data_IF_506554101650
#
_entry.id   IF_506554101650
#
_cell.length_a   1.000
_cell.length_b   1.000
_cell.length_c   1.000
_cell.angle_alpha   90.00
_cell.angle_beta   90.00
_cell.angle_gamma   90.00
#
_symmetry.space_group_name_H-M   'P 1'
#
loop_
_entity.id
_entity.type
_entity.pdbx_description
1 polymer ?
#
# COMPACT_ATOMS: atom_id res chain seq x y z
N UNK A 1 -13.19 17.13 -27.30
CA UNK A 1 -12.86 16.97 -25.62
C UNK A 1 -14.54 17.61 -25.12
N UNK A 2 -14.71 16.89 -23.86
CA UNK A 2 -15.83 17.38 -22.85
C UNK A 2 -16.01 18.43 -22.42
N UNK A 3 -16.71 19.46 -22.59
CA UNK A 3 -16.55 20.88 -22.03
C UNK A 3 -17.30 20.65 -20.69
N UNK A 4 -17.84 19.85 -20.37
CA UNK A 4 -18.18 19.62 -18.81
C UNK A 4 -17.21 18.80 -17.65
N UNK A 5 -15.94 18.74 -17.97
CA UNK A 5 -14.91 18.37 -17.13
C UNK A 5 -14.66 19.38 -16.25
N UNK A 6 -14.17 19.28 -14.85
CA UNK A 6 -13.48 20.31 -14.09
C UNK A 6 -12.20 20.55 -14.59
N UNK A 7 -11.59 22.07 -14.54
CA UNK A 7 -10.74 22.05 -15.32
C UNK A 7 -9.00 21.38 -14.74
N UNK A 8 -9.13 20.57 -13.53
CA UNK A 8 -7.80 19.93 -13.53
C UNK A 8 -8.13 18.72 -13.89
N UNK A 9 -9.05 18.13 -14.00
CA UNK A 9 -9.40 16.60 -14.79
C UNK A 9 -9.39 16.81 -16.46
N UNK A 10 -9.78 18.04 -16.97
CA UNK A 10 -8.41 18.47 -18.19
C UNK A 10 -8.02 18.11 -18.47
N UNK A 11 -6.80 18.37 -17.50
CA UNK A 11 -5.15 19.16 -17.46
C UNK A 11 -4.37 17.72 -17.24
N UNK A 12 -4.80 16.53 -16.24
CA UNK A 12 -4.91 15.93 -15.88
C UNK A 12 -4.39 14.50 -17.08
N UNK A 13 -3.47 13.57 -16.53
CA UNK A 13 -3.45 12.31 -17.46
C UNK A 13 -3.74 11.40 -16.25
N UNK A 14 -4.88 10.49 -16.41
CA UNK A 14 -4.99 9.12 -15.76
C UNK A 14 -3.90 8.87 -15.49
N UNK A 15 -4.16 7.45 -14.24
CA UNK A 15 -3.20 6.24 -14.04
C UNK A 15 -2.94 5.47 -15.23
N UNK A 16 -1.78 5.19 -15.71
CA UNK A 16 -1.28 4.18 -16.78
C UNK A 16 -0.84 2.73 -16.02
N UNK A 17 -1.74 1.69 -16.53
CA UNK A 17 -1.86 0.80 -15.89
C UNK A 17 -0.96 -0.45 -16.77
N UNK A 18 -0.38 -1.49 -15.90
CA UNK A 18 0.81 -2.22 -17.11
C UNK A 18 0.23 -2.99 -17.59
N UNK A 19 0.84 -3.80 -18.97
CA UNK A 19 0.31 -4.37 -19.61
C UNK A 19 -0.41 -5.39 -19.22
N UNK A 20 -1.22 -5.88 -19.78
CA UNK A 20 -2.45 -7.36 -19.80
C UNK A 20 -1.65 -8.43 -20.66
N UNK A 21 -0.89 -9.12 -20.64
CA UNK A 21 -0.67 -10.41 -21.71
C UNK A 21 -1.69 -11.08 -22.20
N UNK A 22 -2.11 -11.47 -23.49
CA UNK A 22 -2.91 -11.79 -23.97
C UNK A 22 -2.90 -13.29 -24.08
N UNK A 23 -1.90 -14.04 -24.43
CA UNK A 23 -1.44 -15.29 -24.69
C UNK A 23 -1.31 -16.18 -23.98
N UNK A 24 -1.24 -16.01 -22.84
CA UNK A 24 -1.27 -16.56 -21.46
C UNK A 24 0.13 -17.38 -21.23
N UNK A 25 1.33 -16.71 -22.25
CA UNK A 25 2.36 -17.71 -22.47
C UNK A 25 3.55 -16.68 -21.72
N UNK A 26 3.26 -15.26 -21.22
CA UNK A 26 3.93 -14.56 -20.71
C UNK A 26 4.28 -14.74 -19.48
N UNK A 27 5.81 -14.53 -18.72
CA UNK A 27 5.60 -14.59 -17.54
C UNK A 27 5.38 -13.06 -17.09
N UNK A 28 4.26 -13.08 -16.28
CA UNK A 28 3.89 -11.28 -15.59
C UNK A 28 4.42 -11.36 -14.71
N UNK A 29 5.25 -9.99 -14.52
CA UNK A 29 6.41 -9.83 -13.48
C UNK A 29 6.00 -8.53 -13.47
N UNK A 30 4.97 -7.77 -13.80
CA UNK A 30 5.07 -5.88 -14.02
C UNK A 30 4.08 -5.80 -13.34
N UNK A 31 3.54 -6.05 -11.95
CA UNK A 31 2.33 -5.32 -11.18
C UNK A 31 2.99 -6.43 -10.12
N UNK A 32 3.60 -6.96 -9.61
CA UNK A 32 4.78 -7.47 -8.32
C UNK A 32 3.06 -8.44 -7.51
N UNK A 33 2.35 -9.43 -8.16
CA UNK A 33 1.71 -10.04 -8.25
C UNK A 33 2.09 -11.63 -6.85
N UNK A 34 1.56 -11.69 -5.99
CA UNK A 34 2.27 -13.07 -5.65
C UNK A 34 2.44 -13.81 -6.32
N UNK A 35 3.49 -15.26 -6.41
CA UNK A 35 3.42 -16.28 -7.32
C UNK A 35 2.97 -17.04 -6.65
N UNK A 36 2.41 -17.75 -5.72
CA UNK A 36 1.68 -18.63 -5.01
C UNK A 36 0.36 -18.43 -4.55
N UNK A 37 -0.59 -19.10 -5.11
CA UNK A 37 -2.17 -19.17 -4.61
C UNK A 37 -2.61 -18.98 -3.41
N UNK A 38 -3.95 -17.78 -3.25
CA UNK A 38 -4.53 -17.58 -2.01
C UNK A 38 -4.26 -18.79 -0.76
N UNK A 39 -4.84 -18.83 0.46
CA UNK A 39 -5.16 -20.12 1.73
C UNK A 39 -5.86 -20.99 0.96
N UNK A 40 -6.11 -21.92 1.06
CA UNK A 40 -7.20 -22.95 0.79
C UNK A 40 -8.14 -22.53 1.68
N UNK A 41 -8.22 -21.63 2.64
CA UNK A 41 -9.27 -20.94 3.54
C UNK A 41 -10.62 -20.00 3.07
N UNK A 42 -9.61 -19.85 2.26
CA UNK A 42 -10.12 -18.67 1.22
C UNK A 42 -10.80 -19.30 -0.14
N UNK A 43 -10.17 -20.69 -0.49
CA UNK A 43 -11.46 -21.15 -1.14
C UNK A 43 -12.53 -22.04 -1.07
N UNK A 44 -12.12 -22.23 -0.13
CA UNK A 44 -13.32 -23.04 0.95
C UNK A 44 -14.12 -21.87 1.44
N UNK A 45 -13.66 -20.94 2.09
CA UNK A 45 -14.80 -19.77 2.43
C UNK A 45 -15.82 -19.28 0.54
N UNK A 46 -15.05 -19.33 -0.32
CA UNK A 46 -15.81 -19.06 -1.89
C UNK A 46 -16.61 -20.49 -1.81
N UNK A 47 -16.56 -21.30 -1.80
CA UNK A 47 -17.27 -22.37 -2.40
C UNK A 47 -18.34 -22.86 -1.03
N UNK A 48 -18.17 -22.36 -0.17
CA UNK A 48 -19.04 -22.25 0.71
C UNK A 48 -20.19 -21.24 0.57
N UNK A 49 -20.00 -19.64 -0.05
CA UNK A 49 -20.91 -18.87 -0.28
C UNK A 49 -21.91 -19.18 -0.71
N UNK A 50 -23.33 -19.09 -0.30
CA UNK A 50 -24.37 -19.08 -1.09
C UNK A 50 -24.80 -17.66 -2.06
N UNK A 51 -24.93 -17.90 -3.40
CA UNK A 51 -25.28 -16.95 -3.83
C UNK A 51 -26.37 -16.43 -3.84
N UNK A 52 -27.58 -16.91 -3.03
CA UNK A 52 -28.72 -16.13 -2.22
C UNK A 52 -28.65 -15.19 -1.37
N UNK A 53 -26.79 -14.54 -0.97
CA UNK A 53 -26.86 -13.78 0.28
C UNK A 53 -26.30 -12.37 -0.77
N UNK A 54 -26.04 -12.52 -1.47
CA UNK A 54 -25.49 -11.17 -2.70
C UNK A 54 -26.96 -10.77 -3.09
N UNK A 55 -28.01 -10.92 -2.76
CA UNK A 55 -29.47 -9.92 -3.01
C UNK A 55 -29.77 -8.77 -1.28
N UNK A 56 -29.06 -9.30 -0.83
CA UNK A 56 -28.67 -8.13 0.64
C UNK A 56 -27.74 -7.11 0.66
N UNK A 57 -27.60 -6.09 0.83
CA UNK A 57 -26.11 -5.27 1.48
C UNK A 57 -25.92 -6.08 2.53
N UNK A 58 -24.19 -6.07 2.33
CA UNK A 58 -23.44 -6.33 3.23
C UNK A 58 -23.13 -5.57 4.40
N UNK A 59 -22.49 -6.12 5.54
CA UNK A 59 -22.40 -5.67 6.69
C UNK A 59 -21.99 -4.07 6.50
N UNK A 60 -22.28 -2.43 6.60
CA UNK A 60 -21.66 -1.17 6.16
C UNK A 60 -20.23 -1.07 6.47
N UNK A 61 -19.63 -1.03 7.61
CA UNK A 61 -18.56 -1.07 8.22
C UNK A 61 -17.32 -2.54 8.47
N UNK A 62 -17.86 -3.36 7.54
CA UNK A 62 -17.28 -4.77 7.98
C UNK A 62 -16.50 -4.99 8.88
N UNK A 63 -17.40 -4.85 10.11
CA UNK A 63 -16.98 -5.01 11.47
C UNK A 63 -16.00 -6.69 11.96
N UNK A 64 -16.64 -7.33 11.64
CA UNK A 64 -16.18 -8.84 11.85
C UNK A 64 -14.54 -8.63 10.98
N UNK A 65 -14.24 -8.45 9.70
CA UNK A 65 -13.43 -8.24 9.16
C UNK A 65 -12.30 -7.11 9.99
N UNK A 66 -12.81 -6.22 10.46
CA UNK A 66 -12.30 -4.74 11.15
C UNK A 66 -11.32 -5.25 12.49
N UNK A 67 -12.67 -6.19 13.37
CA UNK A 67 -12.14 -6.82 14.56
C UNK A 67 -10.88 -8.06 14.01
N UNK A 68 -10.78 -9.15 13.08
CA UNK A 68 -9.72 -9.68 12.68
C UNK A 68 -8.56 -9.16 12.74
N UNK A 69 -8.64 -7.76 11.81
CA UNK A 69 -7.20 -7.14 11.58
C UNK A 69 -7.19 -6.42 12.53
N UNK A 70 -7.58 -5.87 13.91
CA UNK A 70 -7.46 -4.73 14.62
C UNK A 70 -6.73 -6.20 15.44
N UNK A 71 -7.13 -7.08 15.91
CA UNK A 71 -6.73 -8.16 16.57
C UNK A 71 -5.05 -8.70 15.89
N UNK A 72 -4.91 -8.53 14.53
CA UNK A 72 -3.62 -9.31 14.29
C UNK A 72 -2.61 -8.30 14.78
N UNK A 73 -2.76 -6.86 14.29
CA UNK A 73 -1.76 -5.49 14.84
C UNK A 73 -2.22 -4.94 16.28
N UNK A 74 -2.86 -6.00 17.23
CA UNK A 74 -3.07 -5.56 18.71
C UNK A 74 -3.81 -4.23 18.63
N UNK A 75 -4.51 -3.94 17.88
CA UNK A 75 -5.02 -2.77 17.98
C UNK A 75 -6.49 -2.71 18.16
N UNK A 76 -6.85 -1.70 18.21
CA UNK A 76 -8.88 -1.63 18.61
C UNK A 76 -9.55 -1.67 17.40
N UNK A 77 -10.82 -2.20 17.57
CA UNK A 77 -11.58 -2.22 16.00
C UNK A 77 -11.76 -0.40 15.45
N UNK A 78 -11.97 0.39 16.53
CA UNK A 78 -12.01 2.03 15.94
C UNK A 78 -10.74 2.46 15.18
N UNK A 79 -9.83 1.67 15.47
CA UNK A 79 -8.22 2.88 14.76
C UNK A 79 -7.75 1.56 13.34
N UNK A 80 -9.38 1.01 12.67
CA UNK A 80 -8.97 -0.06 11.26
C UNK A 80 -10.39 0.73 10.59
N UNK A 81 -10.25 0.97 9.34
CA UNK A 81 -11.32 0.92 8.01
C UNK A 81 -10.81 0.16 6.80
N UNK A 82 -11.95 -0.27 6.55
CA UNK A 82 -11.41 -1.51 5.63
C UNK A 82 -11.81 -0.64 4.10
N UNK A 83 -10.90 -1.00 2.96
CA UNK A 83 -11.01 -0.33 2.00
C UNK A 83 -11.11 -0.97 0.87
N UNK A 84 -11.72 -0.64 -0.73
CA UNK A 84 -11.34 -1.61 -1.72
C UNK A 84 -10.12 -1.61 -2.45
N UNK A 85 -9.42 -2.07 -1.70
CA UNK A 85 -7.60 -1.61 -2.22
C UNK A 85 -6.89 -0.97 -1.80
N UNK A 86 -5.76 -0.84 -1.55
CA UNK A 86 -4.39 0.13 -1.30
C UNK A 86 -5.42 1.67 -2.35
N UNK A 87 -5.68 1.42 -3.16
CA UNK A 87 -6.07 2.24 -4.02
C UNK A 87 -7.31 3.16 -3.52
N UNK A 88 -8.52 2.71 -3.18
CA UNK A 88 -9.23 3.79 -2.54
C UNK A 88 -8.77 3.96 -0.85
N UNK A 89 -8.31 3.23 -0.33
CA UNK A 89 -7.23 3.85 0.92
C UNK A 89 -6.89 5.14 0.84
N UNK A 90 -5.65 5.18 0.23
CA UNK A 90 -5.08 6.43 -0.68
C UNK A 90 -6.07 7.48 -1.09
N UNK A 91 -7.02 6.77 -1.97
CA UNK A 91 -7.94 8.05 -2.49
C UNK A 91 -8.48 9.01 -1.50
N UNK A 92 -9.73 7.80 -0.18
CA UNK A 92 -10.11 8.37 0.94
C UNK A 92 -8.98 9.41 1.72
N UNK A 93 -7.57 8.60 1.95
CA UNK A 93 -6.64 10.02 3.01
C UNK A 93 -6.32 10.98 1.87
N UNK A 94 -6.58 11.31 1.02
CA UNK A 94 -6.21 12.41 0.23
C UNK A 94 -7.41 13.41 0.43
N UNK A 95 -8.91 12.67 0.14
CA UNK A 95 -10.25 13.30 0.06
C UNK A 95 -10.38 13.83 1.34
N UNK A 96 -9.86 13.08 2.72
CA UNK A 96 -10.19 13.42 3.75
C UNK A 96 -9.38 14.72 4.51
N UNK A 97 -8.25 14.68 4.51
CA UNK A 97 -7.14 15.41 4.75
C UNK A 97 -6.43 16.45 3.79
N UNK A 98 -6.36 16.17 2.42
CA UNK A 98 -6.20 17.47 1.63
C UNK A 98 -6.83 18.35 0.99
N UNK A 99 -7.17 19.28 1.43
CA UNK A 99 -7.83 20.73 0.58
C UNK A 99 -7.45 20.86 -1.23
N UNK A 100 -8.30 21.18 -1.24
CA UNK A 100 -8.09 21.58 -2.79
C UNK A 100 -7.48 23.18 -2.64
N UNK A 101 -6.34 22.99 -3.30
CA UNK A 101 -5.20 23.92 -3.50
C UNK A 101 -4.26 23.66 -2.35
N UNK A 102 -4.68 22.26 -1.27
CA UNK A 102 -3.48 21.62 -0.55
C UNK A 102 -2.69 21.29 -0.92
N UNK A 103 -1.71 20.91 -0.05
CA UNK A 103 -0.56 20.37 -0.42
C UNK A 103 -0.70 18.82 0.09
N UNK A 104 -0.32 18.31 -0.98
CA UNK A 104 0.14 16.90 -1.17
C UNK A 104 1.75 16.08 -1.42
N UNK A 105 2.41 15.82 -0.27
CA UNK A 105 3.82 15.95 -0.17
C UNK A 105 4.49 14.00 -0.48
N UNK A 106 4.90 13.82 -1.06
CA UNK A 106 5.96 12.66 -1.12
C UNK A 106 7.23 12.63 -1.32
N UNK A 107 7.70 11.58 -1.31
CA UNK A 107 9.01 10.66 -1.99
C UNK A 107 9.32 10.65 -3.47
N UNK A 108 10.49 11.48 -4.21
CA UNK A 108 10.46 11.22 -5.86
C UNK A 108 11.93 9.82 -5.96
N UNK A 109 11.69 9.00 -6.64
CA UNK A 109 10.47 8.66 -7.30
C UNK A 109 10.01 7.87 -5.98
N UNK A 110 8.61 7.60 -6.50
CA UNK A 110 7.83 6.45 -5.82
C UNK A 110 6.38 6.08 -6.74
N UNK A 111 5.17 5.71 -6.27
CA UNK A 111 4.06 4.97 -6.68
C UNK A 111 3.35 6.02 -7.38
N UNK A 112 3.26 6.00 -8.86
CA UNK A 112 2.37 6.68 -9.40
C UNK A 112 0.92 6.95 -9.82
N UNK A 113 0.76 6.34 -8.60
CA UNK A 113 -0.90 6.77 -8.39
C UNK A 113 -0.95 8.34 -7.59
N UNK A 114 0.26 8.24 -6.36
CA UNK A 114 0.35 9.84 -5.51
C UNK A 114 -0.25 10.57 -6.51
N UNK A 115 0.89 11.59 -7.66
CA UNK A 115 0.16 12.53 -8.03
C UNK A 115 -1.07 12.21 -9.20
N UNK A 116 -1.41 11.03 -9.58
CA UNK A 116 -2.92 11.23 -10.02
C UNK A 116 -3.34 11.47 -9.16
N UNK A 117 -3.89 10.78 -7.64
CA UNK A 117 -4.46 11.58 -6.64
C UNK A 117 -4.82 12.58 -6.30
N UNK A 118 -3.81 13.24 -6.26
CA UNK A 118 -2.85 14.78 -6.06
C UNK A 118 -4.06 15.87 -6.69
N UNK A 119 -3.67 15.32 -8.61
CA UNK A 119 -4.63 16.05 -9.42
C UNK A 119 -5.98 16.02 -9.11
N UNK A 120 -6.62 14.67 -9.40
CA UNK A 120 -7.85 14.05 -9.03
C UNK A 120 -8.61 14.98 -7.73
N UNK A 121 -8.21 15.48 -6.61
CA UNK A 121 -8.12 16.56 -5.58
C UNK A 121 -8.24 17.72 -6.31
N UNK A 122 -7.43 18.54 -6.78
CA UNK A 122 -7.05 19.62 -7.46
C UNK A 122 -5.85 19.89 -6.26
N UNK A 123 -5.20 18.94 -5.56
CA UNK A 123 -4.08 19.78 -4.68
C UNK A 123 -2.87 20.09 -5.71
N UNK A 124 -1.72 20.41 -4.57
CA UNK A 124 -0.61 20.33 -4.92
C UNK A 124 0.50 19.53 -5.00
N UNK A 125 1.11 18.56 -5.81
CA UNK A 125 2.20 17.99 -5.41
C UNK A 125 3.41 18.40 -4.83
N UNK A 126 4.19 18.08 -3.72
CA UNK A 126 5.04 18.21 -3.23
C UNK A 126 6.06 16.94 -3.20
N UNK A 127 7.47 16.88 -4.28
CA UNK A 127 7.86 15.63 -4.10
C UNK A 127 9.44 16.22 -3.13
N UNK A 128 10.24 15.08 -2.30
CA UNK A 128 11.23 15.77 -2.32
C UNK A 128 12.16 14.13 -2.83
N UNK A 129 12.96 14.10 -3.35
CA UNK A 129 14.33 13.60 -4.31
C UNK A 129 14.71 12.54 -3.11
N UNK A 130 14.79 11.22 -3.16
CA UNK A 130 15.56 9.87 -2.17
C UNK A 130 16.95 10.33 -2.51
N UNK A 131 17.54 10.01 -1.74
CA UNK A 131 19.07 10.07 -1.68
C UNK A 131 19.53 8.85 -2.84
N UNK A 132 20.77 9.19 -3.36
CA UNK A 132 21.36 8.09 -4.53
C UNK A 132 21.66 6.37 -4.26
N UNK A 133 21.44 6.40 -2.62
CA UNK A 133 21.18 4.91 -1.98
C UNK A 133 19.75 4.77 -1.87
N UNK A 134 18.70 5.48 -2.32
CA UNK A 134 17.09 5.68 -1.79
C UNK A 134 16.73 5.57 -0.68
N UNK A 135 17.44 6.21 0.13
CA UNK A 135 17.17 6.73 1.59
C UNK A 135 16.25 7.58 1.46
N UNK A 136 15.70 8.40 2.64
CA UNK A 136 15.07 9.38 2.67
C UNK A 136 15.95 10.25 3.34
N UNK A 137 15.88 11.30 2.76
CA UNK A 137 16.77 12.86 3.09
C UNK A 137 16.35 13.00 4.54
N UNK A 138 17.67 13.32 5.57
CA UNK A 138 17.24 13.97 6.83
C UNK A 138 16.09 15.14 7.12
N UNK A 139 16.05 15.98 5.83
CA UNK A 139 15.70 16.88 6.15
C UNK A 139 14.06 17.02 5.37
N UNK A 140 13.59 15.79 5.14
CA UNK A 140 12.22 15.13 4.72
C UNK A 140 11.33 16.39 4.96
N UNK A 141 10.90 15.96 6.63
CA UNK A 141 10.02 16.15 7.75
C UNK A 141 9.83 17.54 7.47
N UNK A 142 11.12 18.44 7.14
CA UNK A 142 11.04 19.98 7.52
C UNK A 142 10.53 20.23 6.05
N UNK A 143 11.01 19.68 5.19
CA UNK A 143 10.62 20.42 3.78
C UNK A 143 9.60 20.43 3.85
N UNK A 144 8.68 18.47 4.01
CA UNK A 144 7.14 18.46 3.38
C UNK A 144 6.37 20.04 4.87
N UNK A 145 7.20 19.86 5.80
CA UNK A 145 6.30 20.94 6.85
C UNK A 145 6.54 22.78 6.16
N UNK A 146 7.48 22.97 5.92
CA UNK A 146 7.64 24.40 5.46
C UNK A 146 6.29 24.29 4.19
N UNK A 147 6.39 23.08 3.01
CA UNK A 147 5.63 23.49 1.99
C UNK A 147 3.88 23.38 2.35
N UNK A 148 3.78 23.15 3.97
CA UNK A 148 2.31 23.38 4.62
C UNK A 148 1.59 22.19 4.21
N UNK A 149 2.29 20.48 4.27
CA UNK A 149 1.86 19.76 3.39
C UNK A 149 1.02 19.17 4.64
N UNK A 150 -0.76 18.93 3.92
CA UNK A 150 -1.20 18.65 4.62
C UNK A 150 -1.55 16.77 5.04
N UNK A 151 -1.09 15.86 3.63
CA UNK A 151 -0.82 14.35 3.30
C UNK A 151 0.85 14.57 3.38
N UNK A 152 1.28 14.01 3.83
CA UNK A 152 2.42 13.25 3.24
C UNK A 152 3.04 11.37 3.45
N UNK A 153 3.05 11.47 2.59
CA UNK A 153 3.30 9.73 1.80
C UNK A 153 4.71 9.09 1.99
N UNK A 154 4.70 7.99 2.41
CA UNK A 154 6.10 7.34 2.54
C UNK A 154 5.75 5.96 2.53
N UNK A 155 6.03 5.42 1.25
CA UNK A 155 6.16 4.30 0.91
C UNK A 155 6.99 2.95 1.83
N UNK A 156 6.61 2.19 2.71
CA UNK A 156 7.59 1.57 3.02
C UNK A 156 7.20 -0.34 3.32
N UNK A 157 7.63 -0.71 3.03
CA UNK A 157 8.94 -0.77 2.01
C UNK A 157 9.07 -0.24 0.71
N UNK A 158 9.81 0.55 0.66
CA UNK A 158 9.55 1.91 -0.50
C UNK A 158 9.81 0.61 -2.39
N UNK A 159 9.06 1.14 -2.90
CA UNK A 159 8.61 1.34 -4.42
C UNK A 159 9.20 2.48 -5.21
N UNK A 160 9.92 2.20 -6.39
CA UNK A 160 10.73 0.99 -6.58
C UNK A 160 12.32 0.08 -6.34
N UNK A 161 12.36 0.88 -5.27
CA UNK A 161 13.56 0.32 -4.67
C UNK A 161 13.61 -1.05 -3.83
N UNK A 162 12.69 -1.42 -2.65
CA UNK A 162 12.31 -2.71 -2.10
C UNK A 162 13.29 -2.55 -0.72
N UNK A 163 13.97 -0.74 -0.54
CA UNK A 163 14.18 -0.51 0.83
C UNK A 163 13.25 -0.50 1.86
N UNK A 164 13.74 -0.60 3.22
CA UNK A 164 12.71 -0.58 4.72
C UNK A 164 13.70 0.49 4.98
N UNK A 165 12.76 1.78 5.32
CA UNK A 165 12.82 2.82 6.26
C UNK A 165 12.63 2.14 7.59
N UNK A 166 13.30 2.37 8.64
CA UNK A 166 13.71 1.72 10.05
C UNK A 166 12.15 2.89 10.82
N UNK A 167 12.07 1.93 11.59
CA UNK A 167 10.96 2.61 12.16
C UNK A 167 10.95 3.72 13.36
N UNK A 168 12.38 3.98 13.47
CA UNK A 168 12.89 5.35 14.23
C UNK A 168 12.52 6.20 13.54
N UNK A 169 12.95 6.29 12.27
CA UNK A 169 12.91 6.95 11.32
C UNK A 169 11.80 7.60 11.07
N UNK A 170 10.83 6.77 10.67
CA UNK A 170 9.46 7.21 10.38
C UNK A 170 8.43 7.69 11.79
N UNK A 171 9.27 7.05 13.12
CA UNK A 171 8.77 8.18 13.93
C UNK A 171 8.78 9.74 14.27
N UNK A 172 10.08 9.83 13.77
CA UNK A 172 11.62 11.31 13.81
C UNK A 172 10.09 11.96 12.45
N UNK A 173 9.53 11.74 11.42
CA UNK A 173 9.24 12.18 10.74
C UNK A 173 7.88 12.67 10.74
N UNK A 174 7.04 11.62 11.57
CA UNK A 174 5.61 11.57 12.53
C UNK A 174 5.72 12.71 13.20
N UNK A 175 6.92 13.15 14.32
CA UNK A 175 7.03 13.95 15.15
C UNK A 175 7.44 15.44 14.54
N UNK A 176 7.86 15.26 13.41
CA UNK A 176 8.32 16.82 12.65
C UNK A 176 7.25 16.98 11.64
N UNK A 177 6.81 16.24 11.20
CA UNK A 177 5.70 16.91 9.64
C UNK A 177 4.25 17.87 10.97
N UNK A 178 3.81 18.66 9.66
CA UNK A 178 2.54 19.52 10.41
C UNK A 178 1.06 19.17 10.16
N UNK A 179 1.13 17.83 9.45
CA UNK A 179 -0.02 17.14 8.92
C UNK A 179 0.34 15.58 9.14
N UNK A 180 -0.83 14.80 8.65
CA UNK A 180 -1.15 13.96 8.66
C UNK A 180 0.15 12.78 7.56
N UNK A 181 0.59 11.55 8.48
CA UNK A 181 1.44 10.80 7.74
C UNK A 181 0.86 9.78 6.83
N UNK A 182 0.99 9.45 5.88
CA UNK A 182 0.47 8.41 5.65
C UNK A 182 1.77 7.03 5.14
N UNK A 183 1.68 5.73 5.97
CA UNK A 183 2.63 4.98 5.31
C UNK A 183 2.22 4.00 4.43
N UNK A 184 2.78 3.81 3.45
CA UNK A 184 2.35 2.78 2.60
C UNK A 184 2.71 1.54 2.31
N UNK A 185 2.27 0.49 3.40
CA UNK A 185 3.04 -0.80 3.73
C UNK A 185 2.55 -1.56 2.85
N UNK A 186 2.33 -1.81 1.40
CA UNK A 186 1.86 -2.71 0.30
C UNK A 186 2.68 -3.83 0.21
N UNK A 187 3.72 -3.31 1.13
CA UNK A 187 4.64 -4.96 0.79
C UNK A 187 5.27 -4.72 1.66
N UNK A 188 4.69 -4.63 3.32
CA UNK A 188 5.27 -4.72 4.58
C UNK A 188 5.46 -6.70 4.80
N UNK A 189 4.52 -7.37 4.70
CA UNK A 189 4.20 -9.21 4.59
C UNK A 189 5.54 -9.37 3.85
N UNK A 190 6.18 -8.81 3.26
CA UNK A 190 7.78 -9.83 2.91
C UNK A 190 8.76 -8.92 3.36
N UNK A 191 8.60 -8.46 4.70
CA UNK A 191 10.10 -8.14 4.91
C UNK A 191 10.05 -9.07 6.12
N UNK A 192 11.87 -8.86 5.91
CA UNK A 192 12.46 -10.05 7.06
C UNK A 192 11.95 -10.09 8.85
N UNK A 193 11.34 -11.26 9.38
CA UNK A 193 10.76 -10.93 10.44
C UNK A 193 12.07 -10.90 11.52
N UNK A 194 13.59 -11.05 11.43
CA UNK A 194 14.31 -11.17 12.35
C UNK A 194 14.98 -9.28 12.46
N UNK A 195 13.93 -8.31 11.29
CA UNK A 195 14.27 -6.94 11.87
C UNK A 195 13.67 -6.39 12.72
N UNK A 196 12.49 -7.11 13.12
CA UNK A 196 11.48 -6.33 13.97
C UNK A 196 10.42 -5.63 13.62
N UNK A 197 10.28 -5.33 12.86
CA UNK A 197 9.77 -3.95 12.24
C UNK A 197 8.39 -4.10 12.54
N UNK A 198 7.84 -2.91 12.94
CA UNK A 198 6.27 -3.11 13.38
C UNK A 198 5.99 -1.75 13.27
N UNK A 199 4.34 -1.67 12.21
CA UNK A 199 3.85 0.13 12.29
C UNK A 199 2.76 -0.23 13.74
N UNK A 200 2.86 -0.76 14.91
CA UNK A 200 1.42 -0.83 16.03
C UNK A 200 1.99 0.68 16.76
N UNK A 201 3.39 0.31 17.26
CA UNK A 201 4.05 1.50 18.02
C UNK A 201 3.74 2.60 17.35
N UNK A 202 3.68 2.53 15.73
CA UNK A 202 3.74 4.20 15.03
C UNK A 202 1.86 4.63 15.64
N UNK A 203 1.29 3.67 14.77
CA UNK A 203 -0.39 3.80 15.68
C UNK A 203 -0.78 4.59 16.31
N UNK A 204 -0.04 3.49 17.89
CA UNK A 204 -0.48 4.06 19.15
C UNK A 204 0.30 5.36 19.42
N UNK A 205 1.53 5.76 19.11
CA UNK A 205 2.23 6.87 19.62
C UNK A 205 1.79 8.11 19.04
N UNK A 206 1.06 8.24 17.55
CA UNK A 206 0.91 9.52 16.74
C UNK A 206 -0.40 8.90 16.77
N UNK A 207 -1.03 10.45 16.60
CA UNK A 207 -2.27 11.04 16.40
C UNK A 207 -2.42 10.94 15.25
N UNK A 208 -1.47 11.44 14.34
CA UNK A 208 -1.43 11.82 12.78
C UNK A 208 -1.02 10.73 11.94
N UNK A 209 -0.64 9.52 12.65
CA UNK A 209 -0.39 8.28 11.45
C UNK A 209 -1.12 7.66 10.98
N UNK A 210 -1.48 7.32 9.98
CA UNK A 210 -2.43 6.27 8.92
C UNK A 210 -1.17 5.28 8.33
N UNK A 211 -1.19 4.05 8.47
CA UNK A 211 -1.01 3.08 7.77
C UNK A 211 -1.77 1.79 6.89
N UNK A 212 -1.70 2.47 5.71
CA UNK A 212 -2.09 1.56 4.73
C UNK A 212 -1.35 0.16 4.51
N UNK A 213 -2.11 -0.98 4.63
CA UNK A 213 -1.86 -1.99 3.92
C UNK A 213 -2.91 -2.58 3.49
N UNK A 214 -2.33 -3.70 2.23
CA UNK A 214 -3.68 -4.27 1.30
C UNK A 214 -3.67 -6.25 1.49
N UNK A 215 -4.39 -6.34 1.02
CA UNK A 215 -4.08 -8.09 0.61
C UNK A 215 -3.64 -8.22 -0.87
N UNK A 216 -3.34 -7.90 -1.68
CA UNK A 216 -3.54 -7.77 -3.10
C UNK A 216 -1.83 -8.40 -2.96
N UNK A 217 -0.46 -8.14 -2.09
CA UNK A 217 0.53 -8.69 -2.45
C UNK A 217 0.74 -9.85 -1.60
N UNK A 218 0.69 -9.80 -0.08
CA UNK A 218 1.18 -10.43 0.86
C UNK A 218 0.37 -12.04 0.61
N UNK A 219 -1.15 -11.80 0.35
CA UNK A 219 -2.25 -12.84 0.91
C UNK A 219 -2.60 -13.26 -0.83
N UNK A 220 -2.10 -12.82 -1.68
CA UNK A 220 -2.28 -12.94 -3.16
C UNK A 220 -3.65 -13.27 -3.38
N UNK A 221 -4.39 -11.60 -3.26
CA UNK A 221 -5.83 -11.31 -3.27
C UNK A 221 -5.66 -10.31 -3.58
N UNK A 222 -5.33 -10.04 -5.20
CA UNK A 222 -4.89 -9.05 -5.87
C UNK A 222 -6.18 -8.39 -6.60
N UNK A 223 -6.85 -9.74 -7.10
CA UNK A 223 -7.96 -9.73 -8.10
C UNK A 223 -9.43 -9.40 -6.90
N UNK A 224 -9.34 -9.82 -5.91
CA UNK A 224 -10.30 -9.31 -4.69
C UNK A 224 -10.61 -8.06 -4.16
N UNK A 225 -10.17 -7.06 -4.55
CA UNK A 225 -9.65 -5.59 -4.32
C UNK A 225 -9.51 -5.17 -2.69
N UNK A 226 -9.19 -6.15 -1.90
CA UNK A 226 -9.20 -5.53 -0.65
C UNK A 226 -7.78 -4.73 0.21
N UNK A 227 -8.13 -3.85 0.89
CA UNK A 227 -6.90 -3.53 1.75
C UNK A 227 -7.58 -2.76 3.05
N UNK A 228 -6.87 -1.86 3.64
CA UNK A 228 -7.02 -1.15 5.39
C UNK A 228 -6.16 -0.12 5.33
N UNK A 229 -6.78 0.56 6.18
CA UNK A 229 -6.15 1.69 6.92
C UNK A 229 -5.91 1.16 8.55
N UNK A 230 -5.02 1.71 8.77
CA UNK A 230 -5.02 1.54 10.16
C UNK A 230 -4.19 3.11 10.64
N UNK A 231 -4.93 3.49 11.97
CA UNK A 231 -3.90 4.91 12.56
C UNK A 231 -5.38 5.75 13.80
N UNK A 232 -4.93 6.23 14.37
CA UNK A 232 -5.74 6.57 15.44
C UNK A 232 -7.04 6.64 15.52
N UNK A 233 -8.17 6.31 16.11
CA UNK A 233 -9.56 6.61 16.33
C UNK A 233 -9.81 8.06 15.59
N UNK A 234 -8.85 9.22 16.01
CA UNK A 234 -9.37 10.39 15.36
C UNK A 234 -9.23 11.00 14.13
N UNK A 235 -8.19 10.00 13.44
CA UNK A 235 -8.22 9.92 12.10
C UNK A 235 -9.10 8.75 11.53
N UNK A 236 -9.69 7.53 11.70
CA UNK A 236 -10.09 6.58 10.98
C UNK A 236 -11.74 7.13 11.08
N UNK A 237 -12.29 7.80 12.46
CA UNK A 237 -13.90 7.70 12.38
C UNK A 237 -14.40 9.16 11.77
N UNK A 238 -13.78 9.92 10.66
CA UNK A 238 -13.88 10.91 9.77
C UNK A 238 -13.65 10.08 8.10
N UNK A 239 -13.06 9.29 8.04
CA UNK A 239 -13.00 8.49 6.89
C UNK A 239 -14.43 7.44 6.61
N UNK A 240 -14.55 6.77 8.17
CA UNK A 240 -15.93 5.67 7.79
C UNK A 240 -17.28 6.63 8.06
N UNK A 241 -17.33 7.69 8.76
CA UNK A 241 -18.05 8.49 9.00
C UNK A 241 -18.83 9.83 7.62
N UNK A 242 -17.92 9.67 6.92
CA UNK A 242 -17.49 11.31 6.04
C UNK A 242 -17.37 10.50 4.63
N UNK A 243 -16.92 10.09 4.34
CA UNK A 243 -15.89 10.18 3.25
C UNK A 243 -16.25 8.64 2.30
N UNK A 244 -16.20 7.88 2.83
CA UNK A 244 -16.02 6.26 2.10
C UNK A 244 -17.52 6.09 1.99
N UNK A 245 -17.15 5.32 0.74
CA UNK A 245 -19.10 4.85 0.61
C UNK A 245 -19.96 3.46 1.38
N UNK A 246 -21.11 4.09 1.22
CA UNK A 246 -21.86 3.33 1.99
C UNK A 246 -21.23 1.84 2.53
N UNK A 247 -21.56 1.20 1.19
CA UNK A 247 -21.25 0.01 1.45
C UNK A 247 -19.87 -0.50 0.50
N UNK A 248 -18.78 0.12 0.89
CA UNK A 248 -17.68 0.41 -0.09
C UNK A 248 -17.18 -1.31 -0.48
N UNK A 249 -17.55 -2.59 0.47
CA UNK A 249 -17.25 -3.45 0.31
C UNK A 249 -17.91 -4.67 0.72
N UNK A 250 -17.65 -5.40 -0.82
CA UNK A 250 -18.86 -7.06 -0.98
C UNK A 250 -19.10 -7.56 0.18
N UNK A 251 -20.05 -8.48 0.25
CA UNK A 251 -19.93 -9.51 1.15
C UNK A 251 -18.68 -10.55 0.73
N UNK A 252 -18.37 -11.20 -0.40
CA UNK A 252 -17.05 -11.54 -0.62
C UNK A 252 -16.43 -11.94 -0.14
N UNK A 253 -15.82 -10.18 -0.64
CA UNK A 253 -14.59 -9.56 -0.39
C UNK A 253 -14.53 -9.71 2.03
N UNK A 254 -15.70 -9.27 2.44
CA UNK A 254 -15.62 -9.46 3.39
C UNK A 254 -15.44 -10.90 3.92
N UNK A 255 -16.04 -11.31 3.74
CA UNK A 255 -15.50 -13.16 4.05
C UNK A 255 -14.39 -13.91 3.80
N UNK A 256 -13.99 -13.64 2.32
CA UNK A 256 -12.52 -14.02 2.12
C UNK A 256 -11.74 -13.24 2.45
N UNK A 257 -11.59 -11.87 3.21
CA UNK A 257 -10.64 -11.21 3.83
C UNK A 257 -10.17 -11.75 5.35
N UNK A 258 -11.57 -12.55 5.78
CA UNK A 258 -11.61 -13.13 7.22
C UNK A 258 -10.94 -14.43 7.42
N UNK A 259 -11.71 -15.38 6.06
CA UNK A 259 -10.95 -16.77 5.61
C UNK A 259 -9.00 -16.95 5.48
N UNK A 260 -8.60 -15.43 4.26
CA UNK A 260 -7.52 -15.22 4.73
C UNK A 260 -6.31 -15.03 6.03
N UNK A 261 -7.01 -14.07 6.46
CA UNK A 261 -6.30 -14.13 7.60
C UNK A 261 -6.30 -15.11 8.78
N UNK A 262 -7.32 -15.93 8.52
CA UNK A 262 -7.24 -16.66 10.18
C UNK A 262 -6.28 -18.13 9.59
N UNK A 263 -5.91 -18.15 8.38
CA UNK A 263 -4.59 -19.07 8.22
C UNK A 263 -3.10 -18.03 8.02
N UNK A 264 -2.64 -17.44 9.24
CA UNK A 264 -1.40 -17.14 9.04
C UNK A 264 -0.76 -17.43 8.47
N UNK A 265 -0.72 -18.83 9.22
CA UNK A 265 0.39 -19.99 8.90
C UNK A 265 0.95 -20.47 7.56
N UNK A 266 -0.51 -20.30 6.48
CA UNK A 266 -0.38 -20.42 4.97
C UNK A 266 0.41 -19.44 4.12
N UNK A 267 0.25 -18.06 5.09
CA UNK A 267 0.14 -16.73 4.45
C UNK A 267 2.11 -16.43 4.98
N UNK A 268 2.34 -16.69 6.12
CA UNK A 268 3.67 -16.90 6.36
C UNK A 268 4.66 -17.86 5.49
N UNK A 269 4.26 -18.82 5.45
CA UNK A 269 4.95 -20.00 4.38
C UNK A 269 5.32 -19.33 2.81
N UNK A 270 4.01 -18.72 2.46
CA UNK A 270 4.52 -18.07 1.38
C UNK A 270 5.02 -16.72 0.89
N UNK A 271 5.54 -16.40 1.95
CA UNK A 271 6.39 -14.43 2.47
C UNK A 271 7.37 -15.39 2.67
N UNK A 272 7.59 -16.54 3.53
CA UNK A 272 9.47 -16.99 3.64
C UNK A 272 9.42 -17.74 2.32
N UNK A 273 9.14 -17.81 1.17
CA UNK A 273 9.26 -18.87 0.43
C UNK A 273 9.73 -17.15 -0.79
N UNK A 274 8.87 -16.11 -0.80
CA UNK A 274 9.13 -15.06 -1.56
C UNK A 274 10.89 -14.62 -1.11
N UNK A 275 10.50 -14.24 0.25
CA UNK A 275 11.67 -13.62 0.72
C UNK A 275 13.24 -14.64 0.10
N UNK A 276 13.04 -16.24 0.12
CA UNK A 276 14.06 -17.27 0.11
C UNK A 276 14.39 -16.92 -1.40
N UNK A 277 13.73 -16.91 -2.53
CA UNK A 277 13.86 -16.51 -3.76
C UNK A 277 14.55 -15.29 -4.21
N UNK A 278 14.09 -13.76 -3.35
CA UNK A 278 14.37 -12.73 -3.76
C UNK A 278 15.58 -13.01 -3.49
N UNK A 279 16.45 -13.42 -2.33
CA UNK A 279 17.66 -13.86 -1.74
C UNK A 279 18.65 -14.39 -3.01
N UNK A 280 17.64 -15.81 -3.08
CA UNK A 280 18.66 -16.15 -4.29
C UNK A 280 18.54 -15.57 -5.93
N UNK A 281 18.21 -15.06 -6.10
CA UNK A 281 18.34 -14.18 -7.71
C UNK A 281 18.97 -13.14 -7.36
N UNK A 282 18.90 -12.20 -6.11
CA UNK A 282 19.90 -11.58 -5.88
C UNK A 282 21.14 -11.99 -5.87
N UNK A 283 21.73 -13.30 -5.18
CA UNK A 283 22.99 -13.31 -5.32
C UNK A 283 23.36 -14.16 -6.97
N UNK A 284 22.03 -14.66 -7.65
CA UNK A 284 22.55 -14.94 -9.13
C UNK A 284 23.10 -13.89 -10.05
N UNK A 285 21.97 -12.84 -9.77
CA UNK A 285 22.01 -11.63 -10.17
C UNK A 285 23.78 -11.22 -10.31
N UNK A 286 24.29 -10.96 -9.27
CA UNK A 286 25.74 -10.15 -8.32
C UNK A 286 26.25 -11.27 -9.07
N UNK A 287 26.04 -12.36 -9.33
CA UNK A 287 27.18 -13.40 -9.51
C UNK A 287 27.84 -13.17 -11.56
N UNK A 288 26.55 -12.76 -12.15
CA UNK A 288 26.70 -11.77 -13.33
C UNK A 288 27.02 -10.31 -13.14
N UNK A 289 27.54 -9.94 -12.43
CA UNK A 289 27.71 -8.44 -12.43
C UNK A 289 26.65 -7.17 -12.38
N UNK A 290 25.85 -7.84 -12.13
CA UNK A 290 24.87 -7.05 -11.50
C UNK A 290 24.71 -6.58 -9.80
N UNK A 291 24.19 -5.29 -10.13
CA UNK A 291 24.11 -4.29 -8.88
C UNK A 291 22.47 -4.66 -8.41
N UNK A 292 22.34 -4.95 -7.21
CA UNK A 292 20.94 -5.21 -6.56
C UNK A 292 20.64 -3.81 -5.53
N UNK A 293 19.76 -3.26 -5.31
CA UNK A 293 19.34 -2.64 -3.78
C UNK A 293 18.84 -3.90 -2.98
N UNK A 294 19.24 -3.90 -2.05
CA UNK A 294 18.65 -4.78 -0.89
C UNK A 294 17.16 -4.31 -0.68
N UNK A 295 16.91 -5.15 -0.66
CA UNK A 295 15.22 -5.10 -0.75
C UNK A 295 14.16 -6.19 0.54
N UNK A 296 13.29 -5.42 1.03
CA UNK A 296 12.30 -5.91 1.93
C UNK A 296 11.04 -6.56 0.97
N UNK A 297 10.85 -6.50 -0.15
CA UNK A 297 9.70 -6.49 -0.75
C UNK A 297 9.65 -7.96 -1.74
N UNK A 298 8.71 -8.21 -2.83
CA UNK A 298 8.94 -8.85 -3.68
C UNK A 298 9.29 -9.16 -4.75
N UNK A 299 9.89 -8.23 -4.91
CA UNK A 299 10.51 -7.61 -6.49
C UNK A 299 12.20 -6.91 -5.94
N UNK A 300 13.28 -7.06 -6.59
CA UNK A 300 14.57 -6.60 -7.07
C UNK A 300 14.86 -4.95 -7.47
N UNK A 301 15.29 -4.31 -7.48
CA UNK A 301 16.16 -3.15 -8.00
C UNK A 301 17.21 -3.87 -8.60
N UNK A 302 17.61 -3.73 -9.79
CA UNK A 302 18.88 -4.19 -10.47
C UNK A 302 19.47 -3.40 -11.24
N UNK A 303 20.69 -3.01 -11.42
CA UNK A 303 21.39 -2.30 -12.57
C UNK A 303 22.32 -3.47 -12.90
N UNK A 304 22.17 -3.39 -14.48
CA UNK A 304 22.80 -3.99 -15.55
C UNK A 304 24.46 -3.99 -15.41
N UNK A 305 25.95 -5.09 -16.03
CA UNK A 305 26.81 -4.25 -15.70
C UNK A 305 26.76 -3.79 -16.86
N UNK A 306 27.92 -2.56 -17.04
CA UNK A 306 28.77 -2.38 -18.29
C UNK A 306 27.97 -1.04 -19.08
N UNK A 307 26.71 -0.17 -18.39
CA UNK A 307 25.75 0.37 -19.18
C UNK A 307 25.08 0.25 -20.07
N UNK A 308 24.58 -1.60 -19.87
CA UNK A 308 23.79 -1.92 -20.43
C UNK A 308 22.34 -1.58 -20.40
N UNK A 309 21.84 -0.97 -21.03
CA UNK A 309 20.76 -0.98 -21.05
C UNK A 309 19.91 -2.34 -20.91
N UNK A 310 19.13 -2.30 -20.27
CA UNK A 310 18.42 -3.45 -19.69
C UNK A 310 17.49 -3.76 -21.08
N UNK A 311 18.23 -4.81 -21.64
CA UNK A 311 17.09 -5.43 -23.02
C UNK A 311 15.94 -5.20 -22.71
N UNK A 312 14.84 -4.64 -23.06
CA UNK A 312 13.44 -4.92 -23.10
C UNK A 312 12.70 -6.37 -23.32
#
# INVERSE_FOLDING_TARGET
MSTYQRPNIQRMQGYSWGEQPKDGQAIKLNTNENPYPPSPHVAAALNDFATTELRTYPQPTADALRERIAHLHGLSRNQVVITHAGDEALRLAVTTYVSPGGTFASTNPSYSLYPVLAQIQDAQPFNVDLESNWTIPADFATQASAANAQLTCVVNPHAPSGHLTRAEQLHRIAEEISGVLLIDEAYADFIDPEIGYTSRELVEQHDNVLVLRTFSKGYSLAGLRLGYLLGNQSLITPIIDKTRDSYNIDAISQRLGIAALEDQTYAQSTWARVREQRQLLAQQLSELGWTCVASETNFLLSTPPNDSTAAA
#
